data_IF_471436193695
#
_entry.id   IF_471436193695
#
_cell.length_a   1.000
_cell.length_b   1.000
_cell.length_c   1.000
_cell.angle_alpha   90.00
_cell.angle_beta   90.00
_cell.angle_gamma   90.00
#
_symmetry.space_group_name_H-M   'P 1'
#
loop_
_entity.id
_entity.type
_entity.pdbx_description
1 polymer ?
#
# COMPACT_ATOMS: atom_id res chain seq x y z
N UNK A 1 -1.24 16.15 -22.95
CA UNK A 1 -0.50 14.76 -22.58
C UNK A 1 0.64 14.05 -24.11
N UNK A 2 1.61 14.10 -23.87
CA UNK A 2 2.55 13.92 -24.62
C UNK A 2 2.54 12.34 -25.08
N UNK A 3 2.46 11.79 -26.10
CA UNK A 3 2.23 10.29 -26.37
C UNK A 3 3.59 9.52 -26.69
N UNK A 4 4.55 11.03 -26.96
CA UNK A 4 5.55 10.39 -27.39
C UNK A 4 6.79 9.45 -26.55
N UNK A 5 6.34 9.42 -25.19
CA UNK A 5 6.60 8.91 -23.68
C UNK A 5 5.75 7.49 -23.54
N UNK A 6 4.85 6.76 -24.03
CA UNK A 6 4.40 5.63 -24.04
C UNK A 6 5.11 4.54 -24.05
N UNK A 7 5.05 3.45 -22.63
CA UNK A 7 5.76 2.44 -22.73
C UNK A 7 4.90 1.24 -24.14
N UNK A 8 5.33 0.86 -25.19
CA UNK A 8 4.57 -0.12 -26.19
C UNK A 8 5.04 -1.71 -25.74
N UNK A 9 5.89 -2.08 -25.11
CA UNK A 9 5.50 -3.01 -24.48
C UNK A 9 6.39 -3.21 -23.14
N UNK A 10 6.08 -4.61 -22.19
CA UNK A 10 6.39 -4.99 -20.83
C UNK A 10 8.04 -5.62 -20.63
N UNK A 11 8.82 -5.17 -20.36
CA UNK A 11 10.39 -5.67 -20.59
C UNK A 11 10.75 -5.97 -19.34
N UNK A 12 10.08 -7.23 -18.69
CA UNK A 12 10.12 -7.42 -16.84
C UNK A 12 11.37 -7.40 -16.72
N UNK A 13 12.66 -7.07 -17.43
CA UNK A 13 14.04 -7.18 -17.04
C UNK A 13 14.91 -6.34 -17.18
N UNK A 14 13.84 -5.60 -18.20
CA UNK A 14 14.45 -4.47 -18.12
C UNK A 14 14.51 -2.61 -17.36
N UNK A 15 15.69 -2.55 -16.37
CA UNK A 15 15.01 -1.07 -15.45
C UNK A 15 15.57 0.50 -16.47
N UNK A 16 15.77 0.15 -17.55
CA UNK A 16 16.04 1.40 -18.78
C UNK A 16 15.55 2.83 -18.67
N UNK A 17 13.92 1.86 -19.07
CA UNK A 17 13.03 3.03 -18.57
C UNK A 17 12.29 3.23 -17.44
N UNK A 18 11.75 4.54 -17.81
CA UNK A 18 11.20 5.80 -16.94
C UNK A 18 10.24 4.50 -15.74
N UNK A 19 8.97 3.97 -16.97
CA UNK A 19 7.94 3.42 -17.12
C UNK A 19 8.02 2.00 -16.05
N UNK A 20 9.48 1.34 -16.66
CA UNK A 20 10.11 0.17 -16.11
C UNK A 20 10.02 -0.08 -14.37
N UNK A 21 11.27 1.13 -13.88
CA UNK A 21 11.55 1.76 -13.17
C UNK A 21 10.19 1.77 -11.98
N UNK A 22 9.46 2.77 -12.27
CA UNK A 22 8.24 2.70 -11.68
C UNK A 22 7.47 1.87 -11.15
N UNK A 23 7.41 1.05 -12.35
CA UNK A 23 6.83 -0.52 -12.21
C UNK A 23 7.32 -1.24 -11.40
N UNK A 24 8.32 -1.36 -11.35
CA UNK A 24 9.86 -2.31 -10.28
C UNK A 24 9.67 -1.74 -8.79
N UNK A 25 9.75 -0.28 -8.93
CA UNK A 25 9.40 0.72 -7.50
C UNK A 25 8.12 0.42 -6.86
N UNK A 26 6.73 0.67 -7.64
CA UNK A 26 5.69 0.20 -6.93
C UNK A 26 5.30 -0.71 -6.89
N UNK A 27 5.55 -2.17 -7.37
CA UNK A 27 5.19 -3.07 -6.81
C UNK A 27 5.70 -3.83 -5.63
N UNK A 28 7.12 -3.53 -5.81
CA UNK A 28 7.93 -3.61 -4.67
C UNK A 28 7.23 -3.28 -3.60
N UNK A 29 6.60 -1.96 -3.34
CA UNK A 29 6.15 -0.69 -2.29
C UNK A 29 5.03 -2.14 -1.69
N UNK A 30 4.22 -2.17 -2.67
CA UNK A 30 3.00 -2.92 -2.47
C UNK A 30 3.06 -4.08 -1.49
N UNK A 31 4.33 -4.93 -2.51
CA UNK A 31 4.54 -6.21 -1.56
C UNK A 31 5.12 -5.62 0.21
N UNK A 32 6.00 -4.85 -0.07
CA UNK A 32 6.38 -4.58 1.54
C UNK A 32 5.06 -3.78 2.76
N UNK A 33 4.21 -3.12 1.95
CA UNK A 33 3.47 -2.82 2.43
C UNK A 33 2.35 -4.14 3.07
N UNK A 34 1.96 -4.93 2.08
CA UNK A 34 1.48 -6.06 2.24
C UNK A 34 2.09 -7.10 3.67
N UNK A 35 3.27 -7.36 3.15
CA UNK A 35 3.91 -7.67 4.28
C UNK A 35 4.03 -7.45 5.55
N UNK A 36 3.99 -6.02 6.05
CA UNK A 36 3.82 -5.34 7.12
C UNK A 36 2.91 -4.83 7.49
N UNK A 37 1.40 -5.46 6.75
CA UNK A 37 0.27 -5.71 7.27
C UNK A 37 -0.37 -7.14 7.48
N UNK A 38 -0.19 -8.00 7.10
CA UNK A 38 -0.57 -9.37 7.07
C UNK A 38 0.31 -10.06 7.87
N UNK A 39 1.59 -9.55 8.15
CA UNK A 39 2.54 -10.15 9.29
C UNK A 39 1.97 -9.95 10.85
N UNK A 40 1.06 -9.29 10.97
CA UNK A 40 0.25 -9.32 12.54
C UNK A 40 -0.55 -10.35 12.19
N UNK A 41 -0.86 -10.77 11.13
CA UNK A 41 -2.36 -11.82 12.18
C UNK A 41 -1.98 -13.24 12.30
N UNK A 42 -0.31 -13.66 11.80
CA UNK A 42 0.24 -14.94 12.78
C UNK A 42 0.76 -14.49 13.94
N UNK A 43 1.30 -13.19 14.35
CA UNK A 43 1.82 -12.77 15.11
C UNK A 43 0.40 -12.39 16.61
N UNK A 44 -0.64 -12.21 16.31
CA UNK A 44 -1.77 -11.85 17.04
C UNK A 44 -1.76 -12.70 18.29
N UNK A 45 -1.93 -13.96 18.36
CA UNK A 45 -1.51 -15.17 19.78
C UNK A 45 -0.55 -14.14 20.52
N UNK A 46 0.56 -13.57 20.30
CA UNK A 46 1.51 -13.39 21.17
C UNK A 46 1.45 -11.85 21.68
N UNK A 47 0.68 -11.06 20.47
CA UNK A 47 0.68 -9.22 20.97
C UNK A 47 -0.59 -9.77 22.13
N UNK A 48 -1.75 -10.68 21.62
CA UNK A 48 -2.62 -10.54 22.74
C UNK A 48 -2.15 -10.76 24.28
N UNK A 49 -1.13 -11.92 24.28
CA UNK A 49 -0.64 -12.20 25.59
C UNK A 49 0.03 -11.23 26.38
N UNK A 50 0.95 -10.58 25.29
CA UNK A 50 1.98 -9.24 25.96
C UNK A 50 0.76 -8.17 26.37
N UNK A 51 0.11 -7.71 25.75
CA UNK A 51 -0.70 -6.31 25.87
C UNK A 51 -2.09 -6.67 26.12
N UNK A 52 -2.20 -7.87 26.89
CA UNK A 52 -3.69 -8.36 28.01
C UNK A 52 -4.64 -8.23 27.22
N UNK A 53 -4.89 -8.17 25.97
CA UNK A 53 -6.08 -7.56 25.44
C UNK A 53 -7.13 -8.89 25.81
N UNK A 54 -8.24 -8.39 25.76
CA UNK A 54 -9.37 -8.98 25.48
C UNK A 54 -9.82 -9.56 24.38
N UNK A 55 -10.57 -10.65 24.17
CA UNK A 55 -11.33 -10.78 22.74
C UNK A 55 -11.88 -10.14 21.58
N UNK A 56 -12.60 -9.66 22.42
CA UNK A 56 -13.50 -8.22 22.13
C UNK A 56 -12.86 -6.99 22.07
N UNK A 57 -11.76 -6.38 22.56
CA UNK A 57 -10.80 -5.53 22.40
C UNK A 57 -10.27 -5.62 20.59
N UNK A 58 -9.60 -6.76 20.56
CA UNK A 58 -8.66 -7.40 19.33
C UNK A 58 -9.93 -6.87 18.51
N UNK A 59 -11.04 -7.57 18.36
CA UNK A 59 -12.21 -7.23 17.55
C UNK A 59 -12.21 -5.70 16.86
N UNK A 60 -12.13 -4.93 18.01
CA UNK A 60 -12.66 -3.58 17.87
C UNK A 60 -11.73 -3.00 17.10
N UNK A 61 -10.27 -3.53 17.75
CA UNK A 61 -9.37 -2.86 16.74
C UNK A 61 -9.37 -3.37 15.46
N UNK A 62 -9.36 -4.42 14.87
CA UNK A 62 -9.46 -5.44 13.54
C UNK A 62 -10.64 -4.15 13.13
N UNK A 63 -11.69 -3.79 13.38
CA UNK A 63 -13.12 -3.26 12.90
C UNK A 63 -12.06 -1.77 12.50
N UNK A 64 -11.67 -1.22 13.78
CA UNK A 64 -11.30 0.48 13.21
C UNK A 64 -10.41 0.23 12.51
N UNK A 65 -9.30 -0.76 12.34
CA UNK A 65 -8.22 -0.33 11.52
C UNK A 65 -8.86 -0.85 9.95
N UNK A 66 -9.69 -1.53 9.83
CA UNK A 66 -10.66 -1.64 8.59
C UNK A 66 -11.54 -0.58 8.35
N UNK A 67 -11.88 0.37 9.30
CA UNK A 67 -12.59 1.05 8.96
C UNK A 67 -11.40 2.71 8.24
N UNK A 68 -10.53 2.86 8.46
CA UNK A 68 -9.66 3.91 8.91
C UNK A 68 -9.05 3.60 7.04
N UNK A 69 -8.71 1.92 7.04
CA UNK A 69 -8.33 1.87 5.60
C UNK A 69 -9.32 2.31 4.71
N UNK A 70 -10.52 2.61 4.73
CA UNK A 70 -11.52 2.55 4.08
C UNK A 70 -11.46 4.39 3.58
N UNK A 71 -11.67 5.02 4.90
CA UNK A 71 -11.44 6.53 4.63
C UNK A 71 -10.35 6.91 4.25
N UNK A 72 -8.91 6.42 4.41
CA UNK A 72 -7.93 7.12 4.12
C UNK A 72 -7.72 6.72 1.98
N UNK A 73 -8.18 5.56 2.17
CA UNK A 73 -8.45 5.09 0.26
C UNK A 73 -9.10 6.41 -0.61
N UNK A 74 -10.27 6.41 0.08
CA UNK A 74 -11.02 7.92 -0.79
C UNK A 74 -10.43 9.22 -0.75
N UNK A 75 -9.47 9.57 0.76
CA UNK A 75 -8.80 10.20 0.51
C UNK A 75 -7.62 10.66 -0.21
N UNK A 76 -6.85 9.47 -0.31
CA UNK A 76 -5.55 9.46 -1.32
C UNK A 76 -6.15 9.10 -2.84
N UNK A 77 -7.09 8.78 -3.13
CA UNK A 77 -7.78 9.13 -4.34
C UNK A 77 -8.30 9.82 -4.57
N UNK A 78 -8.86 10.82 -4.06
CA UNK A 78 -8.92 12.29 -4.44
C UNK A 78 -7.79 13.39 -4.64
N UNK A 79 -6.52 12.65 -3.72
CA UNK A 79 -5.02 13.43 -3.77
C UNK A 79 -4.98 13.17 -4.94
N UNK A 80 -4.83 12.19 -5.39
CA UNK A 80 -3.74 11.17 -6.46
C UNK A 80 -4.43 11.66 -7.35
N UNK A 81 -5.38 12.33 -7.88
CA UNK A 81 -6.57 13.13 -9.08
C UNK A 81 -5.90 14.52 -8.94
N UNK A 82 -5.86 15.04 -8.14
CA UNK A 82 -5.56 16.60 -7.59
C UNK A 82 -3.72 16.71 -7.92
N UNK A 83 -2.99 15.73 -7.60
CA UNK A 83 -1.76 16.68 -7.68
C UNK A 83 -0.88 15.42 -8.43
N UNK A 84 -1.58 14.66 -8.64
CA UNK A 84 -0.95 13.14 -9.83
C UNK A 84 -0.54 11.91 -8.94
N UNK A 85 -0.33 10.65 -9.32
CA UNK A 85 0.24 9.59 -8.52
C UNK A 85 1.61 9.98 -7.70
N UNK A 86 2.62 9.90 -8.61
CA UNK A 86 4.15 10.08 -8.25
C UNK A 86 4.11 11.44 -6.98
N UNK A 87 3.28 12.28 -6.98
CA UNK A 87 3.40 13.48 -5.90
C UNK A 87 2.79 12.77 -4.85
N UNK A 88 1.57 12.17 -4.59
CA UNK A 88 1.00 11.78 -3.62
C UNK A 88 1.86 10.92 -2.92
N UNK A 89 2.73 9.87 -3.68
CA UNK A 89 3.29 8.88 -3.43
C UNK A 89 4.44 9.29 -2.61
N UNK A 90 5.52 9.94 -2.80
CA UNK A 90 6.39 10.77 -2.67
C UNK A 90 6.95 11.79 -2.09
N UNK A 91 5.81 12.59 -1.31
CA UNK A 91 5.94 13.63 -1.00
C UNK A 91 5.57 13.57 0.35
#
# INVERSE_FOLDING_TARGET
MDIKNKATKIDLFSLKTTQMRTFHTTWMSFFLCFFGWFGIAPLMPLVREDLGLTKVQIGNTIIASVAITVFVRLLIGWLCDRIGPRKAYTW
#
